data_IF_779377876873
#
_entry.id   IF_779377876873
#
_cell.length_a   1.000
_cell.length_b   1.000
_cell.length_c   1.000
_cell.angle_alpha   90.00
_cell.angle_beta   90.00
_cell.angle_gamma   90.00
#
_symmetry.space_group_name_H-M   'P 1'
#
loop_
_entity.id
_entity.type
_entity.pdbx_description
1 polymer ?
#
# COMPACT_ATOMS: atom_id res chain seq x y z
N UNK A 1 48.40 -22.06 -4.61
CA UNK A 1 47.39 -22.39 -3.69
C UNK A 1 46.63 -20.79 -4.22
N UNK A 2 45.51 -20.61 -5.10
CA UNK A 2 45.43 -19.29 -5.74
C UNK A 2 43.83 -19.09 -4.92
N UNK A 3 43.94 -18.08 -4.32
CA UNK A 3 42.23 -17.81 -3.75
C UNK A 3 41.68 -16.76 -4.41
N UNK A 4 40.76 -17.62 -5.25
CA UNK A 4 39.95 -17.20 -6.54
C UNK A 4 39.11 -16.69 -5.28
N UNK A 5 39.47 -15.67 -5.47
CA UNK A 5 38.15 -14.04 -4.81
C UNK A 5 37.34 -14.31 -5.63
N UNK A 6 35.57 -14.92 -5.26
CA UNK A 6 34.77 -14.38 -5.74
C UNK A 6 34.09 -13.17 -5.20
N UNK A 7 34.20 -12.54 -6.33
CA UNK A 7 33.72 -10.60 -6.25
C UNK A 7 32.43 -11.29 -6.77
N UNK A 8 31.25 -11.49 -5.34
CA UNK A 8 29.97 -11.16 -5.30
C UNK A 8 30.06 -9.66 -6.29
N UNK A 9 29.25 -9.86 -7.30
CA UNK A 9 28.81 -8.72 -7.89
C UNK A 9 27.55 -8.45 -7.38
N UNK A 10 27.61 -7.09 -6.76
CA UNK A 10 26.27 -6.66 -6.04
C UNK A 10 25.32 -6.74 -7.10
N UNK A 11 23.94 -7.67 -7.47
CA UNK A 11 23.09 -7.35 -8.47
C UNK A 11 22.52 -6.40 -7.69
N UNK A 12 21.88 -5.36 -8.73
CA UNK A 12 20.91 -3.96 -8.46
C UNK A 12 19.61 -4.50 -7.68
N UNK A 13 19.29 -4.32 -7.05
CA UNK A 13 17.26 -4.57 -6.85
C UNK A 13 16.58 -3.14 -7.77
N UNK A 14 15.92 -4.07 -8.34
CA UNK A 14 14.63 -3.55 -9.12
C UNK A 14 13.19 -3.76 -8.26
N UNK A 15 12.04 -2.82 -7.49
CA UNK A 15 11.18 -3.04 -6.96
C UNK A 15 9.76 -2.45 -7.86
N UNK A 16 9.52 -3.32 -8.50
CA UNK A 16 8.47 -3.31 -9.13
C UNK A 16 6.86 -3.49 -8.52
N UNK A 17 5.84 -2.15 -8.32
CA UNK A 17 4.90 -1.80 -7.44
C UNK A 17 3.80 -1.75 -8.69
N UNK A 18 2.97 -3.15 -8.18
CA UNK A 18 1.72 -2.95 -8.52
C UNK A 18 0.77 -1.13 -8.41
N UNK A 19 0.04 -1.41 -9.38
CA UNK A 19 -0.96 0.10 -9.45
C UNK A 19 -1.79 0.09 -8.37
N UNK A 20 -2.44 -0.70 -7.59
CA UNK A 20 -2.87 -0.77 -6.53
C UNK A 20 -2.20 -0.28 -5.43
N UNK A 21 -0.57 -0.40 -5.18
CA UNK A 21 0.22 0.07 -4.03
C UNK A 21 0.37 1.33 -4.71
N UNK A 22 0.85 1.76 -5.56
CA UNK A 22 0.77 3.21 -5.74
C UNK A 22 -0.08 4.26 -5.37
N UNK A 23 -1.31 3.82 -6.04
CA UNK A 23 -2.72 4.63 -5.45
C UNK A 23 -2.76 4.44 -3.70
N UNK A 24 -2.23 3.08 -3.05
CA UNK A 24 -3.09 2.86 -1.86
C UNK A 24 -1.51 4.05 -1.32
N UNK A 25 -0.31 3.95 -1.38
CA UNK A 25 0.48 5.00 -0.84
C UNK A 25 0.43 6.22 -1.68
N UNK A 26 -0.02 6.70 -2.58
CA UNK A 26 -0.83 8.05 -2.73
C UNK A 26 0.11 8.79 -3.39
N UNK A 27 0.59 7.81 -4.57
CA UNK A 27 1.96 7.80 -5.52
C UNK A 27 3.44 8.34 -4.89
N UNK A 28 3.74 7.81 -3.85
CA UNK A 28 4.83 7.86 -2.88
C UNK A 28 4.96 8.55 -1.94
N UNK A 29 3.42 9.49 -1.56
CA UNK A 29 3.88 10.53 -0.68
C UNK A 29 3.58 10.25 0.48
N UNK A 30 2.63 9.26 0.61
CA UNK A 30 2.59 8.65 2.22
C UNK A 30 3.76 8.42 2.71
N UNK A 31 3.83 8.24 4.21
CA UNK A 31 4.72 7.88 5.20
C UNK A 31 6.06 6.53 4.44
N UNK A 32 4.73 5.54 4.71
CA UNK A 32 5.76 4.53 4.02
C UNK A 32 6.40 4.96 2.63
N UNK A 33 5.13 5.46 1.90
CA UNK A 33 5.87 4.89 0.82
C UNK A 33 7.33 6.35 0.66
N UNK A 34 7.43 7.26 1.29
CA UNK A 34 8.73 7.91 1.85
C UNK A 34 9.62 7.30 2.54
N UNK A 35 9.16 6.09 3.31
CA UNK A 35 10.13 4.89 3.43
C UNK A 35 10.95 4.03 2.80
N UNK A 36 9.70 3.76 1.76
CA UNK A 36 10.19 3.05 0.59
C UNK A 36 11.61 3.81 -0.23
N UNK A 37 11.05 5.00 -0.64
CA UNK A 37 12.18 5.67 -1.32
C UNK A 37 13.44 5.83 -0.83
N UNK A 38 13.42 6.40 0.55
CA UNK A 38 14.67 5.97 1.59
C UNK A 38 15.37 4.71 1.27
N UNK A 39 14.61 3.27 1.43
CA UNK A 39 15.62 2.22 1.09
C UNK A 39 16.04 2.06 -0.41
N UNK A 40 15.08 2.50 -1.10
CA UNK A 40 15.61 2.64 -2.83
C UNK A 40 16.98 3.36 -3.01
N UNK A 41 16.66 4.55 -2.74
CA UNK A 41 17.89 5.62 -2.21
C UNK A 41 19.27 4.55 -1.65
N UNK A 42 18.91 4.22 -0.67
CA UNK A 42 20.27 3.48 0.37
C UNK A 42 20.73 2.78 -0.45
N UNK A 43 19.97 1.89 -0.66
CA UNK A 43 20.43 0.37 -1.62
C UNK A 43 20.71 0.71 -3.06
N UNK A 44 20.62 1.90 -3.49
CA UNK A 44 20.34 2.05 -5.06
C UNK A 44 19.83 1.29 -5.82
N UNK A 45 18.78 1.08 -5.21
CA UNK A 45 18.05 0.32 -6.14
C UNK A 45 16.95 0.99 -7.02
N UNK A 46 16.21 0.50 -8.04
CA UNK A 46 15.76 0.92 -9.10
C UNK A 46 13.92 0.94 -8.26
N UNK A 47 13.52 1.78 -9.58
CA UNK A 47 11.91 1.27 -9.04
C UNK A 47 11.13 1.04 -10.87
N UNK A 48 10.75 -0.08 -10.95
CA UNK A 48 10.45 -1.12 -12.23
C UNK A 48 9.37 -0.19 -12.57
N UNK A 49 9.00 0.53 -13.59
CA UNK A 49 7.82 1.20 -14.06
C UNK A 49 7.10 0.46 -15.14
N UNK A 50 6.65 -0.37 -15.12
CA UNK A 50 5.89 -0.63 -16.53
C UNK A 50 5.20 0.21 -17.03
N UNK A 51 4.79 0.17 -18.56
CA UNK A 51 3.72 1.39 -19.18
C UNK A 51 2.47 0.87 -18.80
N UNK A 52 2.36 -0.48 -18.82
CA UNK A 52 0.76 -0.82 -17.87
C UNK A 52 0.51 -0.13 -16.87
N UNK A 53 1.23 -0.48 -16.21
CA UNK A 53 1.24 0.62 -14.28
C UNK A 53 0.69 1.60 -14.72
N UNK A 54 1.28 2.88 -15.75
CA UNK A 54 1.14 4.08 -15.97
C UNK A 54 0.02 4.50 -16.57
N UNK A 55 0.17 3.79 -17.60
CA UNK A 55 -1.62 3.64 -18.37
C UNK A 55 -2.74 3.48 -17.49
N UNK A 56 -2.55 2.75 -16.37
CA UNK A 56 -3.74 2.48 -15.68
C UNK A 56 -3.58 3.37 -14.00
N UNK A 57 -2.49 3.64 -13.72
CA UNK A 57 -2.59 4.66 -12.25
C UNK A 57 -3.20 6.43 -13.03
N UNK A 58 -2.93 6.47 -14.44
CA UNK A 58 -3.64 7.84 -14.81
C UNK A 58 -4.81 7.63 -14.85
N UNK A 59 -5.51 6.37 -15.37
CA UNK A 59 -6.89 6.43 -15.22
C UNK A 59 -7.31 6.53 -13.88
N UNK A 60 -6.80 5.61 -12.99
CA UNK A 60 -7.35 6.07 -11.66
C UNK A 60 -7.34 7.56 -10.90
N UNK A 61 -5.93 8.06 -11.12
CA UNK A 61 -5.98 9.42 -10.66
C UNK A 61 -7.23 10.18 -11.19
N UNK A 62 -7.60 10.13 -12.51
CA UNK A 62 -8.64 11.05 -13.22
C UNK A 62 -10.02 10.74 -12.54
N UNK A 63 -10.12 9.45 -12.42
CA UNK A 63 -11.42 8.91 -11.82
C UNK A 63 -11.59 9.63 -10.85
N UNK A 64 -10.51 9.46 -9.10
CA UNK A 64 -10.41 9.74 -8.67
C UNK A 64 -10.37 11.21 -8.17
N UNK A 65 -9.82 11.95 -9.19
CA UNK A 65 -9.96 13.84 -9.51
C UNK A 65 -11.24 14.28 -9.81
N UNK A 66 -12.12 12.97 -10.67
CA UNK A 66 -13.55 13.18 -10.80
C UNK A 66 -14.64 13.68 -9.76
N UNK A 67 -13.95 12.12 -8.96
CA UNK A 67 -15.11 12.29 -7.36
C UNK A 67 -14.59 13.10 -6.46
N UNK A 68 -13.17 13.40 -6.31
CA UNK A 68 -13.46 14.24 -5.37
C UNK A 68 -13.61 15.89 -5.59
N UNK A 69 -13.22 16.04 -6.96
CA UNK A 69 -14.25 17.61 -7.29
C UNK A 69 -15.59 17.52 -7.11
N UNK A 70 -16.29 16.17 -7.27
CA UNK A 70 -17.52 16.39 -6.97
C UNK A 70 -18.13 16.12 -5.69
N UNK A 71 -17.23 15.71 -4.82
CA UNK A 71 -17.48 15.91 -3.29
C UNK A 71 -17.37 17.38 -2.95
N UNK A 72 -16.25 17.45 -3.33
CA UNK A 72 -16.08 19.37 -2.85
C UNK A 72 -17.11 19.85 -3.38
N UNK A 73 -17.23 19.89 -4.64
CA UNK A 73 -18.82 20.85 -4.80
C UNK A 73 -20.19 20.80 -3.98
N UNK A 74 -20.27 19.59 -3.99
CA UNK A 74 -21.39 19.02 -3.17
C UNK A 74 -21.79 19.38 -1.69
N UNK A 75 -20.02 18.91 -0.88
CA UNK A 75 -19.77 20.03 0.75
C UNK A 75 -19.75 21.56 0.58
N UNK A 76 -19.45 21.95 -0.75
CA UNK A 76 -19.52 23.60 -0.74
C UNK A 76 -20.97 23.97 -0.67
N UNK A 77 -21.97 23.52 -1.22
CA UNK A 77 -22.84 24.03 -1.76
C UNK A 77 -24.45 23.46 -0.39
N UNK A 78 -23.47 21.99 0.72
CA UNK A 78 -23.85 21.80 1.57
C UNK A 78 -23.88 23.07 2.67
N UNK A 79 -22.46 23.47 3.03
CA UNK A 79 -21.81 24.19 3.42
C UNK A 79 -22.27 25.57 3.56
N UNK A 80 -22.58 26.03 2.04
CA UNK A 80 -23.30 27.70 1.93
C UNK A 80 -24.80 27.66 2.33
N UNK A 81 -25.79 26.15 2.18
CA UNK A 81 -26.91 26.54 2.42
C UNK A 81 -27.12 26.47 3.90
N UNK A 82 -26.10 26.22 4.88
CA UNK A 82 -26.48 26.23 6.55
C UNK A 82 -25.71 27.84 6.42
N UNK A 83 -24.70 27.98 5.96
CA UNK A 83 -24.20 28.81 6.42
C UNK A 83 -24.46 30.49 5.77
N UNK A 84 -25.02 30.66 4.43
CA UNK A 84 -25.19 31.78 3.32
C UNK A 84 -24.18 32.20 3.14
N UNK A 85 -22.51 31.47 2.93
CA UNK A 85 -21.47 32.17 2.84
C UNK A 85 -21.65 30.82 1.40
N UNK A 86 -21.48 32.19 0.06
CA UNK A 86 -20.81 31.57 -1.30
C UNK A 86 -19.70 31.55 -1.34
N UNK A 87 -18.69 31.47 -0.06
CA UNK A 87 -17.05 31.89 -0.27
C UNK A 87 -16.53 30.56 -0.68
N UNK A 88 -16.68 29.70 -1.32
CA UNK A 88 -15.88 28.31 -1.48
C UNK A 88 -15.04 28.73 -2.97
N UNK A 89 -13.62 28.55 -2.57
CA UNK A 89 -12.74 28.30 -3.75
C UNK A 89 -13.59 27.18 -4.76
N UNK A 90 -13.48 27.14 -5.90
CA UNK A 90 -13.53 26.42 -7.40
C UNK A 90 -13.01 24.98 -6.84
N UNK A 91 -13.71 24.10 -6.76
CA UNK A 91 -13.24 22.86 -6.67
C UNK A 91 -11.99 22.55 -7.91
N UNK A 92 -10.54 22.19 -7.76
CA UNK A 92 -9.52 21.86 -8.65
C UNK A 92 -10.42 20.89 -9.99
N UNK A 93 -9.92 21.65 -10.88
CA UNK A 93 -10.43 20.89 -12.13
C UNK A 93 -9.27 19.40 -12.43
N UNK A 94 -10.31 18.76 -12.91
CA UNK A 94 -9.35 16.89 -13.25
C UNK A 94 -8.57 17.20 -13.78
N UNK A 95 -7.75 18.19 -14.38
CA UNK A 95 -6.78 18.25 -14.89
C UNK A 95 -5.55 18.41 -14.03
N UNK A 96 -5.94 19.19 -13.27
CA UNK A 96 -4.35 19.10 -12.09
C UNK A 96 -4.59 18.44 -11.22
N UNK A 97 -5.20 16.98 -11.10
CA UNK A 97 -4.94 16.12 -11.06
C UNK A 97 -3.55 15.08 -11.76
N UNK A 98 -4.25 15.10 -13.07
CA UNK A 98 -3.08 14.65 -14.20
C UNK A 98 -2.37 15.14 -14.42
N UNK A 99 -2.01 16.64 -13.59
CA UNK A 99 -0.66 17.38 -13.94
C UNK A 99 -0.03 17.21 -12.32
N UNK A 100 -0.39 16.82 -11.84
CA UNK A 100 -0.16 16.19 -10.06
C UNK A 100 0.70 14.73 -10.20
N UNK A 101 -0.01 14.15 -11.20
CA UNK A 101 0.97 12.94 -11.57
C UNK A 101 2.04 12.31 -11.95
N UNK A 102 2.07 13.92 -13.22
CA UNK A 102 2.64 13.83 -14.04
C UNK A 102 4.38 14.23 -13.60
N UNK A 103 3.80 15.24 -12.51
CA UNK A 103 5.30 16.57 -11.74
C UNK A 103 5.76 15.61 -11.04
N UNK A 104 4.82 14.36 -10.62
CA UNK A 104 4.92 13.42 -9.31
C UNK A 104 6.17 12.51 -10.01
N UNK A 105 5.95 12.06 -11.23
CA UNK A 105 6.45 10.98 -12.06
C UNK A 105 7.91 11.77 -12.50
N UNK A 106 7.81 12.91 -12.61
CA UNK A 106 9.35 13.15 -13.15
C UNK A 106 10.35 13.70 -12.19
N UNK A 107 9.81 13.65 -10.79
CA UNK A 107 10.67 13.87 -9.83
C UNK A 107 10.91 12.84 -9.48
N UNK A 108 10.17 11.69 -9.56
CA UNK A 108 10.44 10.22 -9.54
C UNK A 108 11.88 9.78 -10.66
N UNK A 109 11.75 10.31 -11.94
CA UNK A 109 11.92 10.32 -12.91
C UNK A 109 14.10 9.14 -12.92
N UNK A 110 14.90 9.99 -11.94
CA UNK A 110 16.00 9.70 -11.80
C UNK A 110 16.08 8.02 -11.17
N UNK A 111 14.63 7.41 -10.37
CA UNK A 111 14.83 6.27 -9.60
C UNK A 111 14.14 4.85 -10.63
N UNK A 112 13.28 5.94 -11.77
CA UNK A 112 12.62 4.98 -12.42
C UNK A 112 13.74 4.12 -13.35
N UNK A 113 13.22 3.11 -13.45
CA UNK A 113 13.79 2.52 -14.31
C UNK A 113 11.91 1.93 -15.40
N UNK A 114 11.85 2.55 -16.74
CA UNK A 114 10.44 2.58 -17.68
C UNK A 114 10.91 1.19 -18.28
N UNK A 115 9.88 0.45 -18.19
CA UNK A 115 9.58 -0.97 -18.86
C UNK A 115 8.37 -0.67 -20.25
N UNK A 116 8.67 -0.75 -21.24
CA UNK A 116 7.59 -0.02 -22.65
C UNK A 116 7.08 -1.30 -22.86
N UNK A 117 5.59 -1.43 -22.94
CA UNK A 117 4.95 -2.71 -23.25
C UNK A 117 4.66 -2.81 -24.42
N UNK A 118 5.58 -3.91 -24.97
CA UNK A 118 5.93 -4.23 -26.02
C UNK A 118 4.95 -5.48 -26.57
N UNK A 119 4.95 -6.04 -28.06
CA UNK A 119 3.88 -6.82 -28.72
C UNK A 119 4.14 -8.23 -28.16
N UNK A 120 5.82 -8.82 -27.80
CA UNK A 120 6.48 -9.97 -27.14
C UNK A 120 5.23 -10.06 -25.43
N UNK A 121 5.29 -8.55 -24.96
CA UNK A 121 4.47 -9.06 -23.43
C UNK A 121 3.17 -9.05 -23.71
N UNK A 122 2.71 -8.43 -25.06
CA UNK A 122 0.88 -8.70 -25.11
C UNK A 122 0.92 -10.45 -25.46
N UNK A 123 1.41 -10.77 -26.71
CA UNK A 123 1.93 -12.42 -26.58
C UNK A 123 1.99 -13.18 -25.26
N UNK A 124 2.39 -12.98 -24.92
CA UNK A 124 2.78 -13.45 -23.61
C UNK A 124 1.90 -13.82 -22.31
N UNK A 125 1.36 -12.62 -22.24
CA UNK A 125 0.16 -12.03 -21.79
C UNK A 125 -1.16 -12.96 -21.85
N UNK A 126 -1.11 -12.61 -23.14
CA UNK A 126 -2.64 -13.48 -23.62
C UNK A 126 -2.33 -14.90 -23.87
N UNK A 127 -1.40 -15.49 -23.54
CA UNK A 127 -1.15 -17.09 -23.44
C UNK A 127 -1.29 -17.26 -22.60
N UNK A 128 -1.02 -16.44 -21.29
CA UNK A 128 -1.38 -16.76 -19.84
C UNK A 128 -2.71 -16.79 -19.68
N UNK A 129 -3.52 -15.81 -20.37
CA UNK A 129 -5.18 -16.00 -20.02
C UNK A 129 -5.89 -17.27 -20.81
N UNK A 130 -4.99 -17.08 -21.87
CA UNK A 130 -6.18 -18.39 -22.59
C UNK A 130 -5.40 -19.75 -21.66
N UNK A 131 -4.61 -19.88 -21.50
CA UNK A 131 -3.94 -21.29 -20.56
C UNK A 131 -4.16 -21.31 -19.20
N UNK A 132 -4.77 -20.17 -18.80
CA UNK A 132 -5.17 -19.94 -16.90
C UNK A 132 -4.31 -20.09 -16.19
N UNK A 133 -2.61 -19.67 -16.81
CA UNK A 133 -1.14 -19.59 -16.25
C UNK A 133 -1.35 -18.38 -14.88
N UNK A 134 -0.85 -18.73 -13.91
CA UNK A 134 -0.59 -17.58 -12.49
C UNK A 134 0.22 -16.51 -13.83
N UNK A 135 -0.34 -15.20 -13.61
CA UNK A 135 -1.24 -14.56 -12.29
C UNK A 135 -2.95 -14.67 -13.10
N UNK A 136 -2.57 -15.37 -13.98
CA UNK A 136 -4.05 -15.71 -14.72
C UNK A 136 -4.83 -16.80 -14.24
N UNK A 137 -6.36 -16.35 -14.28
CA UNK A 137 -6.74 -17.84 -13.99
C UNK A 137 -8.19 -18.27 -15.44
N UNK A 138 -8.15 -19.31 -15.57
CA UNK A 138 -9.64 -19.25 -16.88
C UNK A 138 -10.76 -18.61 -16.04
N UNK A 139 -11.38 -17.61 -17.34
CA UNK A 139 -11.89 -17.07 -16.72
C UNK A 139 -12.13 -15.34 -16.43
N UNK A 140 -10.91 -15.29 -16.16
CA UNK A 140 -10.17 -13.76 -15.30
C UNK A 140 -9.83 -12.42 -16.21
N UNK A 141 -9.89 -11.40 -16.05
CA UNK A 141 -9.32 -10.00 -16.78
C UNK A 141 -8.47 -10.01 -15.67
N UNK A 142 -7.24 -11.15 -16.06
CA UNK A 142 -5.87 -10.34 -15.41
C UNK A 142 -4.94 -10.31 -16.22
N UNK A 143 -5.28 -9.73 -17.72
CA UNK A 143 -4.25 -9.00 -18.69
C UNK A 143 -3.28 -8.19 -18.13
N UNK A 144 -3.85 -7.32 -17.42
CA UNK A 144 -2.88 -6.11 -16.40
C UNK A 144 -1.94 -6.86 -15.52
N UNK A 145 -2.36 -7.87 -14.83
CA UNK A 145 -1.41 -8.57 -14.13
C UNK A 145 -0.55 -9.48 -14.85
N UNK A 146 -0.63 -9.84 -15.80
CA UNK A 146 0.01 -10.69 -16.82
C UNK A 146 1.02 -9.68 -17.50
N UNK A 147 0.67 -8.86 -18.24
CA UNK A 147 1.41 -7.48 -18.35
C UNK A 147 2.69 -7.23 -17.51
N UNK A 148 1.87 -6.94 -16.36
CA UNK A 148 2.98 -6.61 -14.81
C UNK A 148 4.21 -7.68 -14.67
N UNK A 149 3.92 -8.66 -14.69
CA UNK A 149 4.67 -10.30 -14.26
C UNK A 149 5.74 -10.31 -15.83
N UNK A 150 5.69 -10.17 -17.07
CA UNK A 150 6.46 -9.58 -18.25
C UNK A 150 7.03 -9.02 -18.18
N UNK A 151 6.92 -7.52 -17.99
CA UNK A 151 7.77 -6.38 -17.20
C UNK A 151 8.47 -6.87 -16.08
N UNK A 152 7.79 -7.81 -14.98
CA UNK A 152 9.42 -8.35 -13.85
C UNK A 152 10.59 -9.26 -14.13
N UNK A 153 9.79 -9.93 -15.39
CA UNK A 153 10.59 -11.31 -16.20
C UNK A 153 11.92 -10.53 -17.02
N UNK A 154 11.48 -9.21 -17.81
CA UNK A 154 12.32 -8.45 -18.78
C UNK A 154 13.12 -7.62 -17.58
N UNK A 155 12.98 -7.34 -16.56
CA UNK A 155 13.42 -6.46 -15.35
C UNK A 155 15.09 -7.56 -14.82
N UNK A 156 14.19 -8.87 -14.53
CA UNK A 156 15.10 -10.09 -14.02
C UNK A 156 16.35 -9.96 -14.58
N UNK A 157 16.16 -10.08 -16.04
CA UNK A 157 17.20 -9.86 -16.44
C UNK A 157 19.13 -9.50 -16.17
N UNK A 158 18.46 -7.83 -15.43
CA UNK A 158 19.69 -7.03 -15.16
C UNK A 158 20.00 -7.10 -13.63
N UNK A 159 18.15 -7.39 -13.05
CA UNK A 159 18.31 -6.87 -11.37
C UNK A 159 17.27 -8.20 -10.79
N UNK A 160 18.01 -7.78 -9.42
CA UNK A 160 17.07 -8.97 -8.63
C UNK A 160 15.86 -8.10 -8.57
N UNK A 161 14.66 -8.66 -8.99
CA UNK A 161 13.35 -7.86 -9.06
C UNK A 161 12.39 -8.52 -7.92
N UNK A 162 12.07 -7.24 -7.17
CA UNK A 162 11.31 -7.30 -5.81
C UNK A 162 9.72 -6.90 -6.66
N UNK A 163 8.33 -7.64 -7.02
CA UNK A 163 7.06 -7.55 -7.34
C UNK A 163 6.64 -7.14 -5.83
N UNK A 164 5.85 -5.97 -5.76
CA UNK A 164 4.91 -5.88 -4.86
C UNK A 164 3.32 -5.41 -4.98
N UNK A 165 3.01 -6.35 -4.66
CA UNK A 165 1.25 -6.61 -5.01
C UNK A 165 0.82 -7.40 -4.34
N UNK A 166 -0.79 -6.95 -3.92
CA UNK A 166 -1.50 -7.88 -3.28
C UNK A 166 -2.62 -8.54 -3.91
N UNK A 167 -2.26 -8.95 -4.99
CA UNK A 167 -2.91 -9.33 -6.00
C UNK A 167 -3.12 -11.39 -6.12
N UNK A 168 -3.56 -11.59 -5.17
CA UNK A 168 -3.56 -13.30 -5.33
C UNK A 168 -3.43 -13.91 -6.40
N UNK A 169 -3.87 -13.66 -7.41
CA UNK A 169 -3.22 -14.19 -8.66
C UNK A 169 -2.04 -14.48 -8.56
N UNK A 170 -0.93 -13.83 -8.27
CA UNK A 170 0.77 -14.03 -7.92
C UNK A 170 1.30 -15.31 -7.09
N UNK A 171 -0.04 -15.40 -6.34
CA UNK A 171 0.41 -16.28 -4.75
C UNK A 171 0.12 -17.74 -5.21
N UNK A 172 0.34 -18.71 -5.12
CA UNK A 172 0.41 -20.03 -4.14
C UNK A 172 -1.05 -20.34 -3.87
N UNK A 173 -2.18 -20.67 -4.58
CA UNK A 173 -3.10 -21.49 -4.18
C UNK A 173 -3.73 -19.97 -3.43
N UNK A 174 -3.67 -19.12 -4.64
CA UNK A 174 -4.34 -17.66 -4.37
C UNK A 174 -4.33 -17.09 -2.58
N UNK A 175 -2.98 -17.62 -1.53
CA UNK A 175 -2.63 -17.17 -0.56
C UNK A 175 -1.69 -17.18 -0.27
N UNK A 176 -1.55 -15.17 0.16
CA UNK A 176 -0.37 -14.66 -0.05
C UNK A 176 1.00 -15.36 1.04
N UNK A 177 0.04 -15.78 1.91
CA UNK A 177 1.39 -16.73 2.89
C UNK A 177 2.08 -17.69 2.64
N UNK A 178 2.03 -18.22 0.84
CA UNK A 178 2.20 -19.08 0.55
C UNK A 178 3.29 -19.12 -0.31
N UNK A 179 3.96 -17.62 -0.78
CA UNK A 179 4.92 -17.11 -1.32
C UNK A 179 4.05 -17.11 -3.28
N UNK A 180 5.16 -16.69 -4.20
CA UNK A 180 5.10 -17.06 -5.46
C UNK A 180 4.17 -18.16 -5.99
N UNK A 181 3.34 -18.33 -6.91
CA UNK A 181 2.74 -19.27 -7.53
C UNK A 181 3.65 -20.27 -8.02
N UNK A 182 3.49 -21.44 -7.99
CA UNK A 182 4.73 -22.42 -8.46
C UNK A 182 5.00 -22.43 -10.02
N UNK A 183 3.96 -21.79 -11.16
CA UNK A 183 4.20 -21.90 -12.66
C UNK A 183 5.12 -20.81 -12.51
N UNK A 184 5.32 -20.02 -11.84
CA UNK A 184 6.30 -18.29 -11.91
C UNK A 184 7.62 -18.63 -11.46
N UNK A 185 7.24 -19.47 -10.15
CA UNK A 185 8.85 -19.73 -9.93
C UNK A 185 9.01 -20.99 -11.15
N UNK A 186 8.56 -21.75 -11.28
CA UNK A 186 9.16 -22.96 -12.73
C UNK A 186 9.61 -21.66 -13.81
N UNK A 187 9.13 -20.84 -13.96
CA UNK A 187 9.49 -19.97 -15.43
C UNK A 187 10.47 -19.31 -14.95
N UNK A 188 10.19 -18.82 -13.41
CA UNK A 188 12.04 -17.58 -13.03
C UNK A 188 13.15 -18.70 -12.81
N UNK A 189 13.08 -20.55 -12.59
CA UNK A 189 14.40 -20.98 -13.04
C UNK A 189 14.62 -21.56 -14.45
N UNK A 190 13.15 -21.52 -15.41
CA UNK A 190 13.92 -21.68 -16.79
C UNK A 190 14.72 -20.81 -17.37
N UNK A 191 14.29 -19.43 -17.02
CA UNK A 191 14.54 -18.11 -17.34
C UNK A 191 16.31 -17.58 -16.69
N UNK A 192 16.20 -18.01 -15.74
CA UNK A 192 17.42 -17.84 -14.82
C UNK A 192 16.69 -16.12 -14.02
N UNK A 193 15.91 -16.14 -14.00
CA UNK A 193 15.21 -14.77 -12.93
C UNK A 193 15.01 -14.87 -11.59
N UNK A 194 15.84 -13.46 -11.38
CA UNK A 194 15.33 -13.71 -9.41
C UNK A 194 14.25 -12.89 -9.81
N UNK A 195 13.21 -12.94 -8.95
CA UNK A 195 12.12 -12.64 -8.74
C UNK A 195 11.70 -13.05 -7.17
N UNK A 196 11.39 -12.15 -6.36
CA UNK A 196 10.62 -11.78 -5.25
C UNK A 196 9.57 -11.29 -5.04
N UNK A 197 8.53 -12.03 -4.56
CA UNK A 197 7.36 -11.33 -4.10
C UNK A 197 7.03 -11.05 -2.75
N UNK A 198 6.55 -9.85 -2.53
CA UNK A 198 6.01 -9.12 -1.08
C UNK A 198 4.89 -8.83 -1.56
N UNK A 199 3.81 -8.37 -0.30
CA UNK A 199 2.31 -8.27 -0.49
C UNK A 199 2.10 -6.72 0.00
N UNK A 200 3.01 -6.08 0.60
CA UNK A 200 3.11 -4.90 0.97
C UNK A 200 4.57 -3.92 0.93
N UNK A 201 5.07 -3.00 0.48
CA UNK A 201 6.03 -1.96 0.88
C UNK A 201 6.55 -2.47 2.57
N UNK A 202 5.89 -2.19 3.03
CA UNK A 202 6.34 -2.72 4.58
C UNK A 202 6.79 -4.14 4.65
N UNK A 203 6.41 -5.28 4.14
CA UNK A 203 6.96 -6.85 4.22
C UNK A 203 8.08 -7.02 3.35
N UNK A 204 7.85 -5.53 2.41
CA UNK A 204 9.30 -5.58 2.00
C UNK A 204 10.37 -4.70 2.42
N UNK A 205 10.41 -4.06 2.97
CA UNK A 205 11.36 -3.32 4.20
C UNK A 205 11.77 -4.10 5.00
N UNK A 206 11.27 -5.28 5.60
CA UNK A 206 11.35 -5.69 6.73
C UNK A 206 12.02 -6.71 6.57
N UNK A 207 12.38 -6.95 4.97
CA UNK A 207 13.59 -7.84 4.82
C UNK A 207 14.82 -7.35 4.86
N UNK A 208 15.02 -6.13 5.60
CA UNK A 208 15.91 -5.29 5.91
C UNK A 208 16.15 -5.19 7.15
N UNK A 209 17.66 -5.15 7.79
CA UNK A 209 18.44 -4.75 9.33
C UNK A 209 17.03 -3.75 9.55
N UNK A 210 16.31 -3.67 10.88
CA UNK A 210 15.61 -2.65 11.72
C UNK A 210 16.44 -1.35 11.59
N UNK A 211 16.24 -0.22 11.70
CA UNK A 211 17.01 1.08 11.93
C UNK A 211 17.22 0.94 13.10
N UNK A 212 18.56 1.24 13.62
CA UNK A 212 19.22 1.15 14.71
C UNK A 212 18.96 2.72 15.72
N UNK A 213 17.74 3.01 15.37
CA UNK A 213 16.84 4.36 16.30
C UNK A 213 16.13 4.51 17.21
N UNK A 214 16.50 4.61 18.55
CA UNK A 214 15.26 4.26 19.41
C UNK A 214 14.41 5.10 19.64
N UNK A 215 13.70 4.31 19.09
CA UNK A 215 11.78 5.76 19.69
C UNK A 215 11.32 5.36 20.70
N UNK A 216 9.92 6.23 21.46
CA UNK A 216 9.62 6.02 22.60
C UNK A 216 8.43 5.07 21.87
N UNK A 217 8.75 3.67 21.68
CA UNK A 217 7.78 2.93 21.18
C UNK A 217 6.40 2.85 22.01
N UNK A 218 6.25 3.03 23.71
CA UNK A 218 5.24 2.82 24.68
C UNK A 218 4.15 3.88 24.49
N UNK A 219 4.81 5.29 24.17
CA UNK A 219 3.97 6.52 23.93
C UNK A 219 3.24 6.85 22.73
N UNK A 220 4.06 5.94 21.45
CA UNK A 220 3.47 5.91 19.98
C UNK A 220 2.38 5.03 20.31
N UNK A 221 2.41 3.83 20.80
CA UNK A 221 1.55 2.98 21.03
C UNK A 221 0.01 3.40 21.58
N UNK A 222 0.58 3.98 22.79
CA UNK A 222 -0.39 5.13 23.87
C UNK A 222 -1.16 5.97 22.65
N UNK A 223 -0.80 6.72 21.71
CA UNK A 223 -1.04 8.03 21.09
C UNK A 223 -1.73 7.06 19.93
N UNK A 224 -1.79 5.91 19.44
CA UNK A 224 -2.27 5.09 18.36
C UNK A 224 -3.81 4.69 19.27
N UNK A 225 -3.39 3.92 20.39
CA UNK A 225 -4.75 3.68 20.75
C UNK A 225 -5.56 4.73 21.37
N UNK A 226 -5.57 5.80 21.36
CA UNK A 226 -6.31 7.01 21.49
C UNK A 226 -6.61 7.08 20.22
N UNK A 227 -6.37 7.48 19.63
CA UNK A 227 -7.03 7.99 18.34
C UNK A 227 -7.70 7.08 17.32
N UNK A 228 -6.98 5.77 17.44
CA UNK A 228 -8.72 4.50 17.63
C UNK A 228 -9.78 4.69 18.44
N UNK A 229 -9.52 5.11 19.36
CA UNK A 229 -10.76 5.05 20.76
C UNK A 229 -11.51 6.14 19.97
N UNK A 230 -10.83 7.19 20.09
CA UNK A 230 -11.96 8.71 19.20
C UNK A 230 -12.45 8.33 18.12
N UNK A 231 -11.76 7.19 16.90
CA UNK A 231 -12.29 7.35 15.82
C UNK A 231 -13.67 6.61 15.95
N UNK A 232 -13.55 5.42 16.31
CA UNK A 232 -14.20 4.28 16.98
C UNK A 232 -15.61 5.12 17.67
N UNK A 233 -15.53 5.77 18.35
CA UNK A 233 -16.54 6.46 19.71
C UNK A 233 -17.15 7.41 18.50
N UNK A 234 -16.73 8.00 17.42
CA UNK A 234 -17.87 8.47 16.34
C UNK A 234 -19.11 7.53 16.23
N UNK A 235 -18.21 6.40 15.99
CA UNK A 235 -19.50 5.74 14.92
C UNK A 235 -20.43 5.16 16.00
N UNK A 236 -20.58 5.43 17.01
CA UNK A 236 -21.16 5.12 17.84
C UNK A 236 -21.46 3.53 17.86
N UNK A 237 -21.11 3.10 17.26
CA UNK A 237 -21.61 1.21 17.01
C UNK A 237 -21.14 0.25 18.08
N UNK A 238 -20.02 0.57 18.72
CA UNK A 238 -19.36 -0.11 19.38
C UNK A 238 -18.11 0.15 20.58
N UNK A 239 -18.10 -0.20 21.60
CA UNK A 239 -17.30 0.13 22.78
C UNK A 239 -16.45 -0.56 22.95
N UNK A 240 -15.07 -0.01 22.78
CA UNK A 240 -13.73 -0.90 22.64
C UNK A 240 -13.29 -0.92 24.10
N UNK A 241 -13.16 -2.55 24.70
CA UNK A 241 -13.18 -3.43 25.64
C UNK A 241 -11.37 -3.13 26.02
N UNK A 242 -10.47 -3.96 26.87
CA UNK A 242 -9.56 -4.03 26.56
C UNK A 242 -8.66 -4.17 25.46
N UNK A 243 -7.04 -3.89 25.29
CA UNK A 243 -6.18 -3.88 24.32
C UNK A 243 -5.60 -5.07 24.60
N UNK A 244 -5.74 -6.45 23.75
CA UNK A 244 -5.32 -7.63 23.49
C UNK A 244 -4.24 -7.99 23.37
N UNK A 245 -3.65 -7.32 22.12
CA UNK A 245 -2.28 -7.33 20.85
C UNK A 245 -2.20 -5.54 20.58
N UNK A 246 -0.80 -5.99 20.73
CA UNK A 246 -0.31 -4.82 19.92
C UNK A 246 0.98 -5.55 18.83
N UNK A 247 1.24 -4.96 17.89
CA UNK A 247 2.53 -5.22 17.19
C UNK A 247 2.62 -3.76 16.68
N UNK A 248 3.88 -3.08 16.32
CA UNK A 248 4.13 -2.00 15.84
C UNK A 248 5.51 -2.29 15.34
N UNK A 249 5.84 -1.69 14.04
CA UNK A 249 6.93 -1.37 13.42
C UNK A 249 7.16 0.10 12.42
N UNK A 250 8.46 0.28 12.76
CA UNK A 250 9.08 1.74 12.77
C UNK A 250 9.89 1.97 11.38
N UNK A 251 9.53 2.80 10.83
CA UNK A 251 10.89 2.80 9.46
C UNK A 251 11.17 3.80 9.05
N UNK A 252 12.44 4.26 9.00
CA UNK A 252 13.46 6.21 8.71
C UNK A 252 12.36 6.13 6.97
N UNK A 253 11.89 7.92 7.06
CA UNK A 253 11.87 8.33 6.15
C UNK A 253 12.82 9.21 5.63
N UNK A 254 12.60 9.47 4.20
CA UNK A 254 14.17 10.52 3.80
C UNK A 254 13.64 12.00 4.55
N UNK A 255 12.47 12.30 5.25
CA UNK A 255 12.94 13.30 6.25
C UNK A 255 13.09 13.51 7.52
N UNK A 256 14.36 13.87 8.02
CA UNK A 256 15.01 13.71 9.59
C UNK A 256 13.83 14.06 10.52
N UNK A 257 14.07 12.81 11.56
CA UNK A 257 12.84 12.85 12.49
C UNK A 257 11.22 12.43 12.23
N UNK A 258 11.51 12.22 11.11
CA UNK A 258 9.70 11.70 10.68
C UNK A 258 10.16 9.99 10.51
N UNK A 259 9.63 9.47 11.16
CA UNK A 259 9.11 7.78 10.71
C UNK A 259 7.90 7.55 10.07
N UNK A 260 7.98 6.39 9.58
CA UNK A 260 6.54 5.80 9.05
C UNK A 260 6.12 4.43 10.36
N UNK A 261 5.29 4.71 10.65
CA UNK A 261 4.84 3.57 11.79
C UNK A 261 4.03 2.39 10.99
N UNK A 262 4.29 1.45 11.04
CA UNK A 262 2.93 0.22 10.85
C UNK A 262 2.53 -0.39 11.69
N UNK A 263 0.71 0.12 12.13
CA UNK A 263 0.76 -1.34 13.49
C UNK A 263 -0.52 -1.86 13.08
N UNK A 264 -0.33 -2.51 14.20
CA UNK A 264 -1.81 -3.49 14.25
C UNK A 264 -2.01 -3.55 15.55
N UNK A 265 -3.50 -3.54 16.49
CA UNK A 265 -3.85 -3.44 17.67
C UNK A 265 -4.96 -3.90 17.64
N UNK A 266 -5.68 -5.11 18.61
CA UNK A 266 -6.39 -6.13 18.68
C UNK A 266 -7.40 -5.41 19.86
N UNK A 267 -8.46 -5.31 19.68
CA UNK A 267 -9.07 -5.05 21.12
C UNK A 267 -10.71 -5.91 21.65
N UNK A 268 -10.78 -5.76 22.56
CA UNK A 268 -12.07 -6.54 22.99
C UNK A 268 -13.44 -5.92 22.70
N UNK A 269 -14.49 -6.08 22.54
CA UNK A 269 -15.83 -5.80 22.11
C UNK A 269 -16.50 -6.36 22.99
N UNK A 270 -16.56 -5.63 24.41
CA UNK A 270 -17.15 -6.53 25.65
C UNK A 270 -18.82 -6.74 25.58
N UNK A 271 -19.59 -5.58 24.65
CA UNK A 271 -21.10 -6.01 24.31
C UNK A 271 -21.19 -6.98 23.18
N UNK A 272 -20.15 -7.16 22.55
CA UNK A 272 -20.04 -8.62 21.41
C UNK A 272 -20.40 -7.65 20.25
N UNK A 273 -20.87 -8.18 19.26
CA UNK A 273 -21.91 -7.63 18.02
C UNK A 273 -22.69 -8.39 17.36
N UNK A 274 -23.76 -7.15 17.27
CA UNK A 274 -25.40 -7.64 16.23
C UNK A 274 -24.92 -7.42 14.93
N UNK A 275 -24.87 -7.70 13.81
CA UNK A 275 -25.31 -7.99 12.63
C UNK A 275 -26.04 -9.04 11.60
N UNK A 276 -26.91 -8.41 10.84
CA UNK A 276 -27.81 -9.40 10.16
C UNK A 276 -28.93 -10.17 10.94
N UNK A 277 -29.53 -9.23 12.40
CA UNK A 277 -30.15 -9.97 13.84
C UNK A 277 -29.49 -11.44 14.19
N UNK A 278 -28.36 -11.55 14.04
CA UNK A 278 -27.43 -12.36 14.80
C UNK A 278 -26.67 -11.68 15.81
N UNK A 279 -26.66 -11.87 17.09
CA UNK A 279 -25.85 -11.73 18.05
C UNK A 279 -24.57 -12.38 18.58
N UNK A 280 -23.61 -11.97 18.46
CA UNK A 280 -22.07 -12.86 18.49
C UNK A 280 -21.66 -12.03 19.67
N UNK A 281 -21.34 -13.50 20.60
CA UNK A 281 -20.35 -12.61 22.21
C UNK A 281 -19.19 -13.18 21.59
N UNK A 282 -18.22 -13.02 22.72
CA UNK A 282 -16.68 -12.83 22.25
C UNK A 282 -16.53 -12.24 21.00
N UNK A 283 -16.55 -11.11 20.87
CA UNK A 283 -15.90 -10.13 19.89
C UNK A 283 -14.71 -9.74 20.07
N UNK A 284 -13.64 -9.23 18.91
CA UNK A 284 -12.69 -8.35 18.87
C UNK A 284 -13.00 -7.99 17.40
N UNK A 285 -11.55 -7.03 17.69
CA UNK A 285 -11.61 -5.86 16.28
C UNK A 285 -10.00 -6.11 16.66
N UNK A 286 -9.41 -6.45 14.81
CA UNK A 286 -8.39 -5.74 15.00
C UNK A 286 -8.12 -4.40 14.32
N UNK A 287 -7.11 -3.23 14.22
CA UNK A 287 -7.45 -2.23 13.90
C UNK A 287 -5.99 -2.31 13.29
N UNK A 288 -5.80 -2.31 12.29
CA UNK A 288 -4.39 -1.90 11.35
C UNK A 288 -3.99 -0.86 10.65
N UNK A 289 -3.02 -0.19 10.00
CA UNK A 289 -2.99 0.97 9.81
C UNK A 289 -1.44 1.46 9.48
N UNK A 290 -1.25 2.53 9.21
CA UNK A 290 0.60 3.58 9.03
C UNK A 290 0.28 4.93 9.44
N UNK A 291 1.29 5.25 10.05
CA UNK A 291 1.12 6.55 10.48
C UNK A 291 2.17 7.20 10.62
N UNK A 292 2.55 8.64 10.94
CA UNK A 292 3.61 9.10 10.45
C UNK A 292 4.01 9.74 12.30
N UNK A 293 5.10 9.15 12.69
CA UNK A 293 5.41 9.55 14.30
C UNK A 293 6.62 10.91 13.72
N UNK A 294 6.25 12.06 14.38
CA UNK A 294 7.18 12.93 14.19
C UNK A 294 8.00 13.35 15.77
N UNK A 295 9.06 12.82 15.73
CA UNK A 295 10.08 12.77 16.91
C UNK A 295 10.63 14.45 17.33
N UNK A 296 10.42 15.13 16.66
CA UNK A 296 10.61 16.61 16.92
C UNK A 296 9.44 17.12 17.70
N UNK A 297 7.98 17.17 17.35
CA UNK A 297 6.97 17.26 18.04
C UNK A 297 6.69 16.32 18.93
N UNK A 298 7.55 14.70 18.97
CA UNK A 298 6.77 13.67 19.97
C UNK A 298 5.32 13.49 19.93
N UNK A 299 4.67 13.91 18.41
CA UNK A 299 3.33 13.80 17.72
C UNK A 299 3.25 12.74 16.93
N UNK A 300 1.59 12.05 16.69
CA UNK A 300 1.45 11.45 15.43
C UNK A 300 1.10 12.64 14.67
N UNK A 301 1.30 12.38 13.00
CA UNK A 301 0.84 13.71 12.12
C UNK A 301 -0.82 12.37 11.81
N UNK A 302 -2.11 13.87 12.14
CA UNK A 302 -3.28 13.82 11.59
C UNK A 302 -4.04 13.59 10.11
N UNK A 303 -2.33 13.62 9.38
CA UNK A 303 -2.62 13.74 7.64
C UNK A 303 -2.64 12.71 7.55
N UNK A 304 -2.28 11.54 8.31
CA UNK A 304 -1.57 9.99 7.64
C UNK A 304 -2.23 8.96 8.07
N UNK A 305 -3.44 8.97 9.26
CA UNK A 305 -4.31 8.28 10.13
C UNK A 305 -5.16 7.37 8.97
N UNK A 306 -5.01 6.39 8.30
CA UNK A 306 -5.62 5.01 7.43
C UNK A 306 -5.75 3.72 8.34
N UNK A 307 -6.88 3.79 8.61
CA UNK A 307 -7.11 2.66 9.43
C UNK A 307 -8.05 1.55 9.19
N UNK A 308 -7.71 0.38 9.31
CA UNK A 308 -8.30 -0.77 8.49
C UNK A 308 -8.93 -1.53 9.49
N UNK A 309 -10.42 -1.69 9.95
CA UNK A 309 -11.16 -2.87 10.84
C UNK A 309 -11.33 -3.70 10.36
N UNK A 310 -11.32 -4.84 11.12
CA UNK A 310 -11.46 -6.33 11.29
C UNK A 310 -11.99 -6.84 12.17
N UNK A 311 -13.45 -7.06 11.89
CA UNK A 311 -14.43 -7.76 13.02
C UNK A 311 -14.11 -9.21 13.13
N UNK A 312 -13.95 -9.91 14.67
CA UNK A 312 -14.21 -11.05 14.25
C UNK A 312 -14.91 -11.40 15.13
N UNK A 313 -15.44 -12.42 15.48
CA UNK A 313 -16.26 -13.00 16.38
C UNK A 313 -15.80 -14.96 16.69
N UNK A 314 -15.90 -15.47 17.72
CA UNK A 314 -15.54 -16.71 17.93
C UNK A 314 -14.49 -16.81 18.89
N UNK A 315 -14.50 -17.45 20.11
CA UNK A 315 -13.36 -17.96 20.78
C UNK A 315 -11.73 -18.52 19.78
N UNK A 316 -11.50 -20.07 20.69
CA UNK A 316 -10.53 -20.68 19.68
C UNK A 316 -10.65 -20.03 18.15
N UNK A 317 -12.03 -20.41 17.39
CA UNK A 317 -12.46 -20.29 15.97
C UNK A 317 -12.44 -19.49 15.63
N UNK A 318 -11.53 -17.84 15.59
CA UNK A 318 -12.14 -16.61 15.24
C UNK A 318 -12.23 -16.95 13.55
N UNK A 319 -13.60 -16.15 13.68
CA UNK A 319 -14.07 -16.05 12.32
C UNK A 319 -13.95 -14.24 12.01
N UNK A 320 -13.54 -14.21 10.69
CA UNK A 320 -13.68 -12.71 10.46
C UNK A 320 -15.54 -12.45 9.84
N UNK A 321 -15.69 -11.94 10.52
CA UNK A 321 -17.22 -10.98 10.34
C UNK A 321 -17.40 -9.98 9.07
N UNK A 322 -16.40 -9.15 9.28
CA UNK A 322 -16.94 -7.94 8.22
C UNK A 322 -15.22 -7.01 8.32
N UNK A 323 -14.99 -6.45 7.82
CA UNK A 323 -13.78 -5.46 7.23
C UNK A 323 -14.56 -4.24 6.68
N UNK A 324 -13.67 -3.01 7.28
CA UNK A 324 -13.86 -1.76 7.08
C UNK A 324 -12.91 -1.07 7.05
N UNK A 325 -12.39 -0.11 5.66
CA UNK A 325 -11.37 0.71 5.49
C UNK A 325 -11.76 2.68 5.55
N UNK A 326 -11.36 3.49 6.18
CA UNK A 326 -11.57 4.11 6.49
C UNK A 326 -10.71 5.13 6.23
N UNK A 327 -10.19 6.08 4.94
CA UNK A 327 -10.02 6.81 4.46
C UNK A 327 -10.23 8.62 4.98
N UNK A 328 -8.67 9.18 5.41
CA UNK A 328 -8.89 10.57 6.10
C UNK A 328 -8.86 11.28 4.41
N UNK A 329 -9.65 12.03 4.20
CA UNK A 329 -9.99 12.68 3.23
C UNK A 329 -9.13 14.43 2.94
N UNK A 330 -8.58 14.60 4.20
CA UNK A 330 -7.74 15.53 4.80
C UNK A 330 -6.60 16.07 3.83
N UNK A 331 -5.96 14.89 2.97
CA UNK A 331 -4.82 15.12 2.46
C UNK A 331 -4.90 15.27 1.29
N UNK A 332 -5.48 15.02 0.33
CA UNK A 332 -5.11 15.44 -1.36
C UNK A 332 -5.22 17.19 -1.51
N UNK A 333 -5.89 17.87 -0.59
CA UNK A 333 -5.52 19.21 -0.89
C UNK A 333 -4.41 19.70 -0.35
N UNK A 334 -3.76 19.39 0.96
CA UNK A 334 -2.41 19.75 1.45
C UNK A 334 -1.31 19.65 -0.11
N UNK A 335 -1.27 18.93 -0.58
CA UNK A 335 -1.01 18.64 -1.77
C UNK A 335 -0.39 19.43 -3.18
N UNK A 336 -1.76 20.06 -3.11
CA UNK A 336 -1.59 20.72 -4.27
C UNK A 336 -1.32 22.19 -4.16
N UNK A 337 -1.53 22.66 -3.01
CA UNK A 337 -1.32 24.21 -2.54
C UNK A 337 0.33 24.66 -2.31
N UNK A 338 1.34 23.80 -2.81
CA UNK A 338 2.56 24.47 -2.46
C UNK A 338 3.68 24.08 -4.19
#
# INVERSE_FOLDING_TARGET
MESVSTSQSHQISVCVLDTNVWFKERLLLSSMGNAFLRSVNQQRAKIGFPQVVEMELMQLVKEEGKRLTKDWSDTARAVGHFTGIKRWDSAPPVEDFEKGLQNRLDRLNPLLERIVFSHSHAQSALKRLILGIAPSLPSSDAFRDCAIWEAALELSSSYIAHLITQDKGFYQGRDIKKGLAHDLVAECKEVGAMVQIHESIESYLQTFPAPVVTIPLADIEAMIEKAIREAVATDKQYTLGARLKTDLHHFLTEKPKLFAIQFRQEFEIPGGIVENNASYENASVDVSGNCTYNAGSKNISDESKNFSYSFYVGGETRRLLKSIRTFSPEFLLSTLGK
#
